data_IF_109153672374
#
_entry.id   IF_109153672374
#
_cell.length_a   1.000
_cell.length_b   1.000
_cell.length_c   1.000
_cell.angle_alpha   90.00
_cell.angle_beta   90.00
_cell.angle_gamma   90.00
#
_symmetry.space_group_name_H-M   'P 1'
#
loop_
_entity.id
_entity.type
_entity.pdbx_description
1 polymer ?
#
# COMPACT_ATOMS: atom_id res chain seq x y z
N UNK A 1 7.90 4.79 -10.33
CA UNK A 1 7.99 3.57 -11.53
C UNK A 1 7.33 4.36 -12.46
N UNK A 2 7.66 3.85 -13.63
CA UNK A 2 6.95 4.34 -14.96
C UNK A 2 6.02 2.70 -15.94
N UNK A 3 5.27 3.24 -16.48
CA UNK A 3 4.27 2.60 -17.30
C UNK A 3 4.66 1.89 -18.69
N UNK A 4 3.93 1.53 -18.94
CA UNK A 4 4.31 0.78 -20.30
C UNK A 4 4.34 2.29 -21.44
N UNK A 5 3.47 2.87 -20.80
CA UNK A 5 3.23 4.29 -21.82
C UNK A 5 4.08 5.67 -21.46
N UNK A 6 5.09 5.03 -20.73
CA UNK A 6 5.95 5.87 -20.03
C UNK A 6 5.58 7.12 -18.97
N UNK A 7 4.53 7.00 -18.75
CA UNK A 7 4.43 8.09 -17.81
C UNK A 7 4.71 7.59 -16.45
N UNK A 8 5.63 8.89 -15.71
CA UNK A 8 6.24 8.48 -14.31
C UNK A 8 5.03 8.52 -13.03
N UNK A 9 5.71 7.78 -12.05
CA UNK A 9 4.92 7.48 -10.83
C UNK A 9 5.83 7.70 -10.05
N UNK A 10 6.25 8.53 -8.83
CA UNK A 10 6.94 8.85 -7.55
C UNK A 10 6.39 8.65 -6.89
N UNK A 11 7.05 7.00 -6.14
CA UNK A 11 6.33 6.93 -4.64
C UNK A 11 7.13 7.19 -3.54
N UNK A 12 7.22 7.20 -2.19
CA UNK A 12 7.62 6.93 -1.08
C UNK A 12 6.36 6.63 0.18
N UNK A 13 7.07 5.93 0.59
CA UNK A 13 6.98 4.80 1.74
C UNK A 13 7.61 5.01 3.20
N UNK A 14 6.91 5.47 4.02
CA UNK A 14 8.01 5.90 5.12
C UNK A 14 6.84 4.65 5.82
N UNK A 15 8.05 4.00 6.97
CA UNK A 15 7.37 3.06 8.06
C UNK A 15 7.93 3.20 9.18
N UNK A 16 7.72 3.33 10.36
CA UNK A 16 8.12 3.09 11.82
C UNK A 16 7.08 2.27 12.67
N UNK A 17 8.07 2.00 13.70
CA UNK A 17 7.54 0.97 15.05
C UNK A 17 8.09 1.40 16.00
N UNK A 18 7.05 1.85 16.92
CA UNK A 18 7.46 2.47 18.61
C UNK A 18 7.03 1.86 19.80
N UNK A 19 8.04 1.31 20.84
CA UNK A 19 7.47 0.96 21.61
C UNK A 19 8.35 -0.34 22.02
N UNK A 20 7.76 -0.99 22.94
CA UNK A 20 8.11 -2.41 23.44
C UNK A 20 7.86 -4.30 22.37
N UNK A 21 8.29 -5.09 23.15
CA UNK A 21 7.84 -6.10 22.29
C UNK A 21 6.83 -6.48 22.11
N UNK A 22 5.67 -6.09 23.03
CA UNK A 22 4.06 -6.46 23.24
C UNK A 22 3.11 -5.83 22.38
N UNK A 23 4.02 -3.77 22.85
CA UNK A 23 2.77 -2.90 22.36
C UNK A 23 3.89 -2.05 21.92
N UNK A 24 3.33 -1.77 20.38
CA UNK A 24 3.82 -1.07 19.49
C UNK A 24 3.05 -0.21 19.02
N UNK A 25 3.35 1.76 19.02
CA UNK A 25 2.87 2.06 17.72
C UNK A 25 3.50 2.32 16.38
N UNK A 26 2.56 1.63 15.75
CA UNK A 26 3.20 1.57 14.12
C UNK A 26 2.30 2.83 13.60
N UNK A 27 3.39 3.76 12.89
CA UNK A 27 2.57 4.40 12.03
C UNK A 27 3.25 4.52 10.70
N UNK A 28 2.71 4.62 9.44
CA UNK A 28 3.21 4.64 7.79
C UNK A 28 2.39 5.91 7.14
N UNK A 29 3.45 6.41 6.52
CA UNK A 29 3.13 7.28 5.25
C UNK A 29 3.45 7.14 3.89
N UNK A 30 2.19 7.15 3.15
CA UNK A 30 2.37 7.00 1.91
C UNK A 30 2.34 8.15 0.96
N UNK A 31 2.90 8.38 -0.03
CA UNK A 31 2.56 9.36 -1.00
C UNK A 31 3.27 9.32 -2.17
N UNK A 32 2.00 9.30 -3.04
CA UNK A 32 2.02 8.55 -4.46
C UNK A 32 1.57 9.94 -5.79
N UNK A 33 2.79 10.05 -6.30
CA UNK A 33 2.59 11.14 -7.68
C UNK A 33 2.79 11.00 -8.77
N UNK A 34 1.82 10.99 -9.53
CA UNK A 34 1.50 10.55 -10.89
C UNK A 34 2.29 12.13 -11.98
N UNK A 35 2.76 11.65 -12.82
CA UNK A 35 3.13 13.47 -13.85
C UNK A 35 1.76 13.87 -14.07
N UNK A 36 0.77 13.19 -14.53
CA UNK A 36 -0.79 13.67 -14.69
C UNK A 36 -1.75 14.23 -13.92
N UNK A 37 -1.47 13.62 -12.77
CA UNK A 37 -2.57 13.97 -11.72
C UNK A 37 -1.29 14.70 -10.17
N UNK A 38 -2.41 15.46 -9.72
CA UNK A 38 -2.32 15.65 -8.31
C UNK A 38 -1.94 14.35 -7.08
N UNK A 39 -0.56 14.85 -6.25
CA UNK A 39 -0.49 13.82 -5.53
C UNK A 39 -1.34 13.22 -4.51
N UNK A 40 -1.59 12.00 -4.09
CA UNK A 40 -2.24 11.33 -3.15
C UNK A 40 -1.19 11.36 -2.39
N UNK A 41 -1.93 11.09 -0.62
CA UNK A 41 -1.10 11.27 0.78
C UNK A 41 -2.01 10.21 1.44
N UNK A 42 -1.64 8.58 2.40
CA UNK A 42 -2.14 8.17 2.77
C UNK A 42 -1.20 8.24 4.64
N UNK A 43 -1.63 8.47 5.58
CA UNK A 43 -1.21 8.32 7.03
C UNK A 43 -1.83 7.32 7.71
N UNK A 44 -1.65 6.52 8.78
CA UNK A 44 -1.81 5.68 9.42
C UNK A 44 -1.42 5.49 10.62
N UNK A 45 -2.19 5.27 12.10
CA UNK A 45 -1.60 5.59 13.20
C UNK A 45 -1.94 4.33 13.61
N UNK A 46 -1.57 3.14 13.78
CA UNK A 46 -1.89 2.14 14.71
C UNK A 46 -1.16 1.34 15.69
N UNK A 47 -1.88 1.03 16.71
CA UNK A 47 -1.48 0.42 17.92
C UNK A 47 -1.61 -1.12 17.68
N UNK A 48 0.21 -1.62 18.15
CA UNK A 48 -0.47 -2.91 17.51
C UNK A 48 0.08 -3.44 18.97
N UNK A 49 -0.12 -4.58 19.02
CA UNK A 49 0.05 -5.74 20.24
C UNK A 49 0.13 -7.22 19.74
N UNK A 50 1.26 -7.87 19.87
CA UNK A 50 1.63 -8.61 19.63
C UNK A 50 0.16 -10.04 20.69
N UNK A 51 -0.48 -11.32 19.84
CA UNK A 51 -1.35 -11.67 20.32
C UNK A 51 -0.73 -13.72 20.18
N UNK A 52 0.25 -13.24 19.46
CA UNK A 52 0.93 -15.08 18.80
C UNK A 52 2.12 -14.90 18.40
N UNK A 53 3.12 -15.77 18.55
CA UNK A 53 4.10 -16.14 17.93
C UNK A 53 4.42 -15.56 16.55
N UNK A 54 4.62 -14.00 16.14
CA UNK A 54 5.23 -13.94 15.08
C UNK A 54 3.63 -12.73 14.76
N UNK A 55 2.89 -12.76 15.39
CA UNK A 55 1.66 -12.20 14.53
C UNK A 55 1.13 -10.77 15.72
N UNK A 56 0.94 -9.83 14.92
CA UNK A 56 0.50 -8.48 16.02
C UNK A 56 -1.09 -8.53 15.52
N UNK A 57 -2.14 -7.91 16.45
CA UNK A 57 -3.60 -7.29 16.18
C UNK A 57 -3.20 -6.22 15.80
N UNK A 58 -3.33 -4.94 14.92
CA UNK A 58 -3.44 -3.71 15.20
C UNK A 58 -4.83 -3.15 14.90
N UNK A 59 -4.94 -1.97 15.01
CA UNK A 59 -6.05 -0.87 15.72
C UNK A 59 -5.70 0.12 15.47
N UNK A 60 -6.08 1.39 15.05
CA UNK A 60 -6.47 2.58 15.06
C UNK A 60 -6.82 3.43 13.89
N UNK A 61 -6.45 4.83 13.18
CA UNK A 61 -6.64 5.42 12.35
C UNK A 61 -5.94 5.98 11.07
N UNK A 62 -6.47 5.71 9.60
CA UNK A 62 -5.81 6.24 8.45
C UNK A 62 -6.35 7.60 8.33
N UNK A 63 -5.62 8.49 7.53
CA UNK A 63 -6.22 9.90 7.19
C UNK A 63 -5.47 9.56 5.92
N UNK A 64 -6.72 9.43 4.61
CA UNK A 64 -6.26 9.68 2.97
C UNK A 64 -6.34 10.62 2.51
N UNK A 65 -6.11 11.84 1.38
CA UNK A 65 -6.42 12.77 1.05
C UNK A 65 -5.76 12.33 -0.74
N UNK A 66 -7.01 12.62 -1.60
CA UNK A 66 -6.78 12.58 -3.04
C UNK A 66 -6.65 13.57 -3.82
N UNK A 67 -6.09 14.73 -3.66
CA UNK A 67 -6.09 16.19 -4.21
C UNK A 67 -6.59 16.15 -5.72
N UNK A 68 -6.86 15.29 -6.21
CA UNK A 68 -7.74 14.85 -7.69
C UNK A 68 -9.22 14.63 -7.30
N UNK A 69 -9.73 14.91 -6.50
CA UNK A 69 -10.87 14.50 -6.30
C UNK A 69 -11.29 15.53 -4.70
N UNK A 70 -12.43 16.79 -5.29
CA UNK A 70 -12.44 17.59 -4.17
C UNK A 70 -13.58 17.28 -3.03
N UNK A 71 -13.68 15.88 -2.97
CA UNK A 71 -14.36 15.26 -1.79
C UNK A 71 -13.08 14.34 -1.20
N UNK A 72 -11.91 14.29 -1.27
CA UNK A 72 -11.25 12.95 -1.45
C UNK A 72 -10.78 12.65 0.16
N UNK A 73 -10.61 14.15 1.23
CA UNK A 73 -10.48 14.29 2.64
C UNK A 73 -11.45 12.64 3.51
N UNK A 74 -10.36 11.68 3.70
CA UNK A 74 -10.89 10.88 4.23
C UNK A 74 -10.47 10.57 5.76
N UNK A 75 -10.87 10.28 7.06
CA UNK A 75 -10.78 9.74 8.13
C UNK A 75 -11.34 7.91 7.97
N UNK A 76 -10.25 6.94 8.22
CA UNK A 76 -10.83 5.61 8.44
C UNK A 76 -10.73 5.03 9.56
N UNK A 77 -11.10 4.09 10.49
CA UNK A 77 -10.93 3.75 11.54
C UNK A 77 -10.21 2.20 10.71
N UNK A 78 -9.45 1.53 11.53
CA UNK A 78 -8.44 0.07 11.08
C UNK A 78 -8.54 -0.63 11.83
N UNK A 79 -8.32 -1.72 11.46
CA UNK A 79 -8.24 -2.77 11.99
C UNK A 79 -7.42 -3.92 11.40
N UNK A 80 -6.25 -4.94 11.61
CA UNK A 80 -5.84 -6.01 10.95
C UNK A 80 -4.93 -6.21 11.77
N UNK A 81 -3.96 -7.60 11.00
CA UNK A 81 -3.20 -8.10 11.47
C UNK A 81 -2.08 -7.94 10.83
N UNK A 82 -0.67 -7.76 11.48
CA UNK A 82 0.57 -7.85 10.60
C UNK A 82 1.35 -9.30 11.40
N UNK A 83 2.15 -9.97 10.15
CA UNK A 83 2.84 -11.15 11.13
C UNK A 83 3.54 -11.79 9.76
N UNK A 84 3.75 -12.99 10.41
CA UNK A 84 4.61 -13.88 9.71
C UNK A 84 4.01 -15.18 9.72
N UNK A 85 3.42 -15.24 8.02
CA UNK A 85 2.59 -16.73 7.79
C UNK A 85 3.52 -17.72 7.63
N UNK A 86 3.58 -19.36 7.36
CA UNK A 86 4.05 -20.22 7.25
C UNK A 86 5.07 -19.97 5.69
N UNK A 87 6.37 -20.48 5.81
CA UNK A 87 7.31 -20.19 4.71
C UNK A 87 7.80 -18.62 4.40
N UNK A 88 7.68 -17.68 5.84
CA UNK A 88 8.41 -16.33 6.31
C UNK A 88 7.90 -15.67 4.87
N UNK A 89 6.46 -15.87 4.81
CA UNK A 89 5.69 -14.52 4.43
C UNK A 89 5.76 -13.74 5.25
N UNK A 90 5.71 -12.36 4.81
CA UNK A 90 5.20 -11.61 5.25
C UNK A 90 3.79 -11.10 5.03
N UNK A 91 2.91 -11.16 5.75
CA UNK A 91 1.72 -10.45 5.44
C UNK A 91 1.03 -9.45 6.42
N UNK A 92 -0.05 -9.09 5.81
CA UNK A 92 -0.39 -7.71 6.34
C UNK A 92 -2.02 -7.67 5.22
N UNK A 93 -2.97 -7.83 6.66
CA UNK A 93 -4.39 -7.47 6.13
C UNK A 93 -5.16 -6.49 7.07
N UNK A 94 -5.49 -5.92 6.35
CA UNK A 94 -6.73 -4.69 6.58
C UNK A 94 -7.69 -4.64 6.20
N UNK A 95 -8.52 -4.03 7.45
CA UNK A 95 -10.18 -3.93 7.30
C UNK A 95 -10.20 -2.17 7.48
N UNK A 96 -11.13 -1.33 6.34
CA UNK A 96 -11.21 0.15 6.73
C UNK A 96 -12.15 0.31 6.70
N UNK A 97 -13.18 1.29 7.82
CA UNK A 97 -14.11 1.67 7.71
C UNK A 97 -14.14 3.45 8.30
N UNK A 98 -15.15 4.04 7.20
CA UNK A 98 -14.81 5.57 7.06
C UNK A 98 -16.24 6.29 6.81
N UNK A 99 -15.93 7.61 7.08
CA UNK A 99 -17.28 8.45 6.39
C UNK A 99 -17.90 8.27 5.16
N UNK A 100 -18.51 8.43 5.01
CA UNK A 100 -19.95 8.33 3.93
C UNK A 100 -19.42 7.04 3.39
N UNK A 101 -20.06 6.27 4.34
CA UNK A 101 -20.43 4.80 3.97
C UNK A 101 -19.46 3.86 3.45
N UNK A 102 -17.82 4.30 3.67
CA UNK A 102 -16.61 3.31 3.12
C UNK A 102 -16.64 2.16 3.76
N UNK A 103 -16.32 1.47 2.97
CA UNK A 103 -15.96 0.03 3.37
C UNK A 103 -14.77 -0.58 2.52
N UNK A 104 -13.12 -1.15 3.07
CA UNK A 104 -12.43 -1.62 2.13
C UNK A 104 -11.37 -2.76 2.87
N UNK A 105 -10.97 -3.13 2.50
CA UNK A 105 -9.90 -3.75 3.41
C UNK A 105 -8.65 -4.19 2.05
N UNK A 106 -7.63 -3.99 2.36
CA UNK A 106 -6.21 -4.24 2.42
C UNK A 106 -5.43 -6.20 2.28
N UNK A 107 -4.98 -6.29 1.59
CA UNK A 107 -3.86 -7.39 1.69
C UNK A 107 -2.50 -7.89 1.01
N UNK A 108 -1.86 -7.20 1.75
CA UNK A 108 -0.37 -7.45 1.09
C UNK A 108 0.79 -8.77 1.63
N UNK A 109 0.73 -9.37 0.12
CA UNK A 109 1.79 -10.82 1.17
C UNK A 109 2.85 -11.02 0.50
N UNK A 110 4.36 -10.29 0.78
CA UNK A 110 5.88 -10.80 0.42
C UNK A 110 6.54 -11.51 1.01
N UNK A 111 7.94 -11.72 0.42
CA UNK A 111 8.56 -12.66 0.87
C UNK A 111 10.41 -11.82 0.60
N UNK A 112 11.25 -12.20 1.59
CA UNK A 112 12.28 -12.33 1.30
C UNK A 112 13.21 -13.56 0.83
N UNK A 113 13.57 -13.49 -0.48
CA UNK A 113 14.78 -14.52 -0.95
C UNK A 113 16.28 -14.01 -1.40
N UNK A 114 16.96 -14.64 -0.10
CA UNK A 114 18.47 -14.58 -0.80
C UNK A 114 18.86 -15.10 -1.46
N UNK A 115 19.41 -14.29 -2.95
CA UNK A 115 19.97 -15.02 -3.77
C UNK A 115 21.46 -14.94 -3.72
N UNK A 116 22.08 -13.87 -2.62
CA UNK A 116 22.90 -13.66 -2.21
C UNK A 116 22.83 -13.34 -1.19
N UNK A 117 24.30 -13.30 -0.23
CA UNK A 117 24.39 -12.39 0.80
C UNK A 117 23.85 -10.71 0.96
N UNK A 118 24.07 -10.23 -0.47
CA UNK A 118 23.44 -8.96 -0.34
C UNK A 118 22.54 -8.76 -1.43
N UNK A 119 21.86 -9.83 -2.33
CA UNK A 119 20.95 -9.68 -3.31
C UNK A 119 20.00 -10.61 -2.56
N UNK A 120 18.70 -9.55 -2.53
CA UNK A 120 17.71 -9.81 -1.98
C UNK A 120 16.35 -9.55 -3.01
N UNK A 121 15.95 -11.13 -3.76
CA UNK A 121 14.82 -10.73 -3.97
C UNK A 121 13.24 -11.13 -3.28
N UNK A 122 12.57 -10.07 -3.51
CA UNK A 122 11.23 -9.98 -3.07
C UNK A 122 9.87 -9.94 -4.31
N UNK A 123 9.48 -11.35 -3.98
CA UNK A 123 8.11 -11.66 -4.93
C UNK A 123 6.92 -11.12 -3.86
N UNK A 124 5.99 -10.19 -4.24
CA UNK A 124 4.87 -10.07 -3.47
C UNK A 124 3.93 -9.74 -3.90
N UNK A 125 2.37 -9.60 -3.54
CA UNK A 125 1.22 -9.19 -4.04
C UNK A 125 0.38 -8.41 -2.98
N UNK A 126 -0.39 -7.04 -3.57
CA UNK A 126 -0.82 -6.28 -3.05
C UNK A 126 -2.42 -6.29 -3.67
N UNK A 127 -3.28 -6.43 -3.05
CA UNK A 127 -4.91 -6.21 -3.47
C UNK A 127 -5.43 -5.63 -1.92
N UNK A 128 -6.48 -4.61 -3.31
CA UNK A 128 -7.08 -3.61 -1.98
C UNK A 128 -9.00 -4.03 -2.76
N UNK A 129 -9.56 -4.42 -2.26
CA UNK A 129 -11.29 -4.53 -2.11
C UNK A 129 -12.18 -3.18 -1.72
N UNK A 130 -12.97 -2.67 -2.37
CA UNK A 130 -14.06 -1.63 -1.82
C UNK A 130 -15.47 -2.50 -1.64
N UNK A 131 -16.04 -2.47 -0.70
CA UNK A 131 -16.85 -3.03 -0.26
C UNK A 131 -18.11 -2.50 -0.67
N UNK A 132 -18.10 -0.97 -0.34
CA UNK A 132 -19.36 -0.37 -0.80
C UNK A 132 -19.56 0.57 -2.18
N UNK A 133 -20.62 0.09 -3.08
CA UNK A 133 -20.82 1.12 -3.95
C UNK A 133 -21.53 2.62 -3.35
N UNK A 134 -21.97 2.96 -2.59
CA UNK A 134 -22.75 3.95 -1.97
C UNK A 134 -21.98 5.56 -1.11
N UNK A 135 -20.85 5.02 -1.57
CA UNK A 135 -19.28 6.08 -1.32
C UNK A 135 -19.22 6.74 -1.96
N UNK A 136 -19.36 8.40 -1.37
CA UNK A 136 -19.09 9.90 -1.83
C UNK A 136 -17.88 9.56 -2.59
N UNK A 137 -16.82 8.66 -2.42
CA UNK A 137 -15.95 8.99 -2.82
C UNK A 137 -14.88 8.45 -4.24
N UNK A 138 -16.04 8.22 -5.24
CA UNK A 138 -16.06 8.01 -6.64
C UNK A 138 -15.51 6.44 -6.62
N UNK A 139 -15.58 5.60 -5.87
CA UNK A 139 -14.66 4.02 -5.66
C UNK A 139 -15.98 3.19 -6.05
N UNK A 140 -15.28 1.99 -7.03
CA UNK A 140 -16.65 1.44 -7.55
C UNK A 140 -16.31 -0.03 -6.18
N UNK A 141 -16.99 -0.71 -5.91
CA UNK A 141 -17.50 -1.69 -5.05
C UNK A 141 -16.71 -2.83 -5.82
N UNK A 142 -15.91 -3.40 -4.83
CA UNK A 142 -15.16 -4.70 -6.00
C UNK A 142 -13.62 -4.54 -5.72
N UNK A 143 -12.84 -5.59 -6.24
CA UNK A 143 -11.38 -5.25 -6.73
C UNK A 143 -11.04 -4.56 -7.13
N UNK A 144 -10.27 -3.06 -6.57
CA UNK A 144 -10.38 -2.04 -6.46
C UNK A 144 -8.46 -1.88 -7.11
N UNK A 145 -7.42 -2.55 -6.82
CA UNK A 145 -6.24 -2.75 -6.83
C UNK A 145 -6.01 -3.88 -7.10
N UNK A 146 -5.21 -4.40 -7.75
CA UNK A 146 -4.03 -6.18 -7.53
C UNK A 146 -3.41 -5.73 -8.18
N UNK A 147 -1.77 -5.59 -7.39
CA UNK A 147 -0.16 -5.77 -7.85
C UNK A 147 0.31 -6.63 -7.88
N UNK A 148 0.79 -7.24 -8.44
CA UNK A 148 2.12 -8.80 -8.25
C UNK A 148 3.01 -8.05 -8.66
N UNK A 149 4.03 -8.42 -8.04
CA UNK A 149 5.84 -8.42 -9.14
C UNK A 149 6.63 -8.81 -8.03
N UNK A 150 7.78 -8.58 -8.90
CA UNK A 150 9.21 -9.08 -7.89
C UNK A 150 10.24 -7.75 -7.87
N UNK A 151 10.52 -7.25 -6.48
CA UNK A 151 11.25 -6.05 -6.18
C UNK A 151 12.77 -7.41 -5.74
N UNK A 152 13.72 -6.23 -6.70
CA UNK A 152 14.88 -6.68 -6.62
C UNK A 152 16.20 -5.56 -5.80
N UNK A 153 16.16 -5.94 -4.64
CA UNK A 153 17.39 -5.08 -3.53
C UNK A 153 18.86 -5.52 -3.89
N UNK A 154 19.82 -4.50 -3.75
CA UNK A 154 21.28 -4.82 -3.60
C UNK A 154 21.84 -4.17 -2.40
N UNK A 155 21.95 -4.79 -0.89
CA UNK A 155 22.55 -4.47 0.01
C UNK A 155 24.20 -3.45 0.28
N UNK A 156 24.15 -2.14 -0.24
CA UNK A 156 25.31 -1.29 -0.63
C UNK A 156 25.90 -1.75 0.97
N UNK A 157 24.71 -0.96 1.77
CA UNK A 157 24.98 -1.03 3.55
C UNK A 157 23.32 -1.88 4.25
N UNK A 158 23.65 -1.85 5.08
CA UNK A 158 22.59 -2.48 6.07
C UNK A 158 21.27 -1.67 6.18
N UNK A 159 21.90 -0.12 5.58
CA UNK A 159 20.81 1.49 5.61
C UNK A 159 20.83 1.75 4.23
N UNK A 160 21.68 1.35 3.32
CA UNK A 160 21.26 1.57 2.30
C UNK A 160 21.45 0.34 0.81
N UNK A 161 19.99 0.88 0.31
CA UNK A 161 19.49 -1.08 -0.50
C UNK A 161 18.75 -0.34 -1.66
N UNK A 162 19.51 -0.12 -3.06
CA UNK A 162 19.02 0.74 -4.36
C UNK A 162 18.18 -0.87 -4.70
N UNK A 163 16.91 -0.52 -5.23
CA UNK A 163 15.98 -1.83 -5.79
C UNK A 163 15.41 -1.41 -7.12
N UNK A 164 15.51 -2.80 -7.90
CA UNK A 164 14.27 -2.21 -9.11
C UNK A 164 13.25 -2.88 -9.03
N UNK A 165 12.25 -2.74 -9.24
CA UNK A 165 10.63 -3.47 -9.23
C UNK A 165 10.18 -3.87 -10.40
N UNK A 166 9.73 -4.98 -10.57
CA UNK A 166 8.65 -5.00 -11.89
C UNK A 166 7.04 -5.84 -11.63
N UNK A 167 6.48 -5.01 -11.71
CA UNK A 167 4.84 -5.80 -11.49
C UNK A 167 4.55 -5.49 -12.49
N UNK A 168 3.17 -6.45 -12.02
CA UNK A 168 1.87 -6.09 -13.25
C UNK A 168 0.83 -5.48 -12.48
N UNK A 169 0.28 -4.34 -12.79
CA UNK A 169 -0.92 -3.90 -11.74
C UNK A 169 -2.60 -3.80 -12.43
N UNK A 170 -3.29 -4.16 -11.99
CA UNK A 170 -4.75 -3.70 -12.38
C UNK A 170 -5.19 -2.86 -11.63
N UNK A 171 -5.83 -1.78 -11.94
CA UNK A 171 -6.40 -0.49 -11.51
C UNK A 171 -7.85 -0.63 -11.49
N UNK A 172 -8.97 -0.31 -10.99
CA UNK A 172 -10.26 -0.45 -11.22
C UNK A 172 -10.77 0.84 -11.53
N UNK A 173 -10.92 1.21 -12.68
CA UNK A 173 -11.88 2.63 -13.08
C UNK A 173 -12.51 3.56 -12.35
N UNK A 174 -12.68 4.39 -11.96
CA UNK A 174 -13.68 5.08 -11.05
C UNK A 174 -15.34 5.62 -11.35
N UNK A 175 -16.16 5.65 -10.31
CA UNK A 175 -17.90 6.68 -10.83
C UNK A 175 -17.17 7.73 -11.61
N UNK A 176 -18.30 8.29 -12.53
CA UNK A 176 -18.53 9.55 -12.21
C UNK A 176 -18.52 10.81 -10.96
N UNK A 177 -18.37 11.75 -10.69
CA UNK A 177 -18.67 12.50 -9.81
C UNK A 177 -19.33 13.94 -10.35
N UNK A 178 -19.66 15.26 -9.76
CA UNK A 178 -19.94 16.31 -10.18
C UNK A 178 -18.83 16.76 -10.66
N UNK A 179 -17.57 16.43 -10.27
CA UNK A 179 -16.01 17.16 -10.71
C UNK A 179 -14.95 16.17 -11.81
N UNK A 180 -15.16 15.06 -11.86
CA UNK A 180 -14.66 13.89 -11.84
C UNK A 180 -15.38 13.20 -13.25
N UNK A 181 -15.05 12.88 -14.37
CA UNK A 181 -15.46 11.77 -15.66
C UNK A 181 -15.17 10.71 -14.97
N UNK A 182 -16.18 9.10 -15.53
CA UNK A 182 -15.77 7.86 -15.18
C UNK A 182 -14.42 7.67 -15.78
N UNK A 183 -13.45 6.84 -15.15
CA UNK A 183 -12.41 6.33 -15.94
C UNK A 183 -13.02 5.09 -15.64
N UNK A 184 -11.74 4.28 -17.26
CA UNK A 184 -11.76 2.74 -17.53
C UNK A 184 -11.09 2.46 -16.32
N UNK A 185 -11.33 1.24 -16.45
CA UNK A 185 -9.94 0.46 -15.66
C UNK A 185 -8.91 -0.18 -16.16
N UNK A 186 -7.50 -0.12 -15.49
CA UNK A 186 -6.60 0.38 -16.69
C UNK A 186 -5.85 -1.21 -15.69
N UNK A 187 -5.17 -1.60 -16.90
CA UNK A 187 -3.85 -2.75 -16.58
C UNK A 187 -2.77 -2.49 -17.40
N UNK A 188 -1.35 -3.08 -16.61
CA UNK A 188 -0.15 -3.51 -17.27
C UNK A 188 0.81 -2.86 -16.55
N UNK A 189 2.16 -3.48 -17.43
CA UNK A 189 3.53 -3.57 -16.42
C UNK A 189 3.77 -2.36 -16.09
N UNK A 190 4.58 -2.40 -14.83
CA UNK A 190 5.21 -1.49 -14.23
C UNK A 190 6.64 -1.23 -13.88
N UNK A 191 7.67 -0.70 -14.17
CA UNK A 191 9.04 -0.62 -14.01
C UNK A 191 9.03 0.48 -13.27
N UNK A 192 9.55 0.10 -12.05
CA UNK A 192 10.06 0.95 -11.03
C UNK A 192 11.78 0.78 -10.74
N UNK A 193 12.61 1.91 -10.01
CA UNK A 193 13.96 1.83 -9.20
C UNK A 193 13.50 2.73 -8.28
N UNK A 194 14.39 2.55 -6.96
CA UNK A 194 14.32 3.44 -5.99
C UNK A 194 15.81 2.98 -5.15
N UNK A 195 15.58 3.93 -3.47
CA UNK A 195 16.23 3.66 -2.88
C UNK A 195 15.94 3.55 -1.44
N UNK A 196 15.98 2.30 -0.85
CA UNK A 196 15.36 1.54 0.38
C UNK A 196 16.00 1.84 1.80
N UNK A 197 15.81 2.95 2.57
CA UNK A 197 16.92 3.73 3.72
C UNK A 197 16.00 3.06 5.00
N UNK A 198 16.91 2.34 5.78
CA UNK A 198 16.89 1.52 7.16
C UNK A 198 17.71 2.20 8.23
N UNK A 199 17.02 2.72 9.07
CA UNK A 199 17.44 3.89 10.54
C UNK A 199 17.42 2.71 11.82
#
# INVERSE_FOLDING_TARGET
MVDEDGKGNLGTKFETLIGTDENRLFIEANSEKSESNDPKYAVSALYSRNVAPFWDVQAGVRYSEDKNNSSSDRVDGVIGILGLAPYFFETQAYLYGGENNFWGASFELERDLLLTQKLITQPYIEADVIFSDDSNYAAKSGLSELKTGIKTRYEITKRIKPFIDVAYQYEKGQKATSMQEATDSEKGWKYGAGIELVF
#
